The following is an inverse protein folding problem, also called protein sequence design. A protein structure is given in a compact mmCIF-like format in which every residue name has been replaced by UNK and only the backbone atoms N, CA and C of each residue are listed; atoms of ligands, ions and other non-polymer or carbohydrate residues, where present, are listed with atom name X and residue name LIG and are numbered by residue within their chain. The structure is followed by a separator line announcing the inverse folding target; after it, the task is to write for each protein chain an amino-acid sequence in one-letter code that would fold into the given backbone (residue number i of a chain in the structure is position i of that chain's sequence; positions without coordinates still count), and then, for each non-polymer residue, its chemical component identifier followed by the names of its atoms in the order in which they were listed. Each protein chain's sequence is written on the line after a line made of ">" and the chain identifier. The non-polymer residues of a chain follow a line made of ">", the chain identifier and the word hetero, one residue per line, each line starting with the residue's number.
data_IF_005214326952
#
_entry.id   IF_005214326952
#
_cell.length_a   1.000
_cell.length_b   1.000
_cell.length_c   1.000
_cell.angle_alpha   90.00
_cell.angle_beta   90.00
_cell.angle_gamma   90.00
#
_symmetry.space_group_name_H-M   'P 1'
#
loop_
_entity.id
_entity.type
_entity.pdbx_description
1 polymer ?
#
# COMPACT_ATOMS: atom_id res chain seq x y z
N UNK A 1 -5.70 -40.53 -36.22
CA UNK A 1 -4.71 -40.59 -35.56
C UNK A 1 -3.76 -39.13 -35.39
N UNK A 2 -4.15 -38.19 -35.98
CA UNK A 2 -3.71 -36.77 -35.98
C UNK A 2 -3.72 -36.08 -35.31
N UNK A 3 -5.65 -35.75 -34.45
CA UNK A 3 -6.15 -34.69 -33.86
C UNK A 3 -5.77 -35.07 -32.67
N UNK A 4 -5.50 -36.48 -32.16
CA UNK A 4 -5.05 -36.73 -30.38
C UNK A 4 -3.79 -35.74 -30.04
N UNK A 5 -2.39 -35.72 -30.99
CA UNK A 5 -1.17 -35.23 -31.03
C UNK A 5 -1.62 -33.59 -30.96
N UNK A 6 -2.48 -32.97 -31.48
CA UNK A 6 -2.36 -31.87 -31.61
C UNK A 6 -3.15 -31.15 -30.31
N UNK A 7 -3.79 -31.88 -29.45
CA UNK A 7 -4.66 -31.67 -28.47
C UNK A 7 -3.64 -31.61 -27.32
N UNK A 8 -2.81 -32.39 -27.07
CA UNK A 8 -1.91 -33.00 -26.45
C UNK A 8 -0.86 -31.88 -26.10
N UNK A 9 -0.75 -31.22 -27.16
CA UNK A 9 0.19 -29.89 -27.20
C UNK A 9 -0.09 -28.56 -26.95
N UNK A 10 -1.26 -28.38 -26.98
CA UNK A 10 -2.37 -27.51 -26.61
C UNK A 10 -2.24 -26.97 -24.94
N UNK A 11 -2.89 -28.65 -24.72
CA UNK A 11 -2.85 -28.52 -23.28
C UNK A 11 -1.46 -28.54 -22.32
N UNK A 12 -0.48 -29.03 -22.56
CA UNK A 12 0.78 -28.39 -21.82
C UNK A 12 0.91 -27.20 -22.29
N UNK A 13 0.81 -26.17 -23.00
CA UNK A 13 0.94 -24.97 -23.28
C UNK A 13 0.20 -23.94 -22.27
N UNK A 14 -0.80 -24.75 -21.74
CA UNK A 14 -1.81 -23.60 -21.06
C UNK A 14 -1.59 -23.92 -19.41
N UNK A 15 -0.74 -24.87 -19.52
CA UNK A 15 -0.16 -25.17 -17.61
C UNK A 15 1.13 -24.26 -17.50
N UNK A 16 1.48 -23.00 -18.06
CA UNK A 16 3.09 -22.57 -17.85
C UNK A 16 2.39 -21.30 -16.96
N UNK A 17 1.54 -21.19 -17.19
CA UNK A 17 0.33 -19.19 -16.64
C UNK A 17 -0.12 -19.40 -15.36
N UNK A 18 0.64 -20.20 -14.34
CA UNK A 18 0.37 -20.04 -12.90
C UNK A 18 1.13 -18.82 -12.30
N UNK A 19 1.42 -17.75 -12.82
CA UNK A 19 2.16 -16.96 -12.34
C UNK A 19 2.27 -16.58 -10.88
N UNK A 20 3.37 -16.71 -10.61
CA UNK A 20 4.14 -16.60 -8.57
C UNK A 20 3.35 -14.83 -8.60
N UNK A 21 2.01 -14.99 -7.72
CA UNK A 21 1.98 -13.74 -6.93
C UNK A 21 2.71 -14.13 -5.59
N UNK A 22 4.02 -13.11 -6.37
CA UNK A 22 4.94 -12.87 -4.66
C UNK A 22 3.85 -11.97 -4.01
N UNK A 23 3.45 -12.61 -2.68
CA UNK A 23 2.84 -11.43 -2.07
C UNK A 23 3.51 -10.41 -0.86
N UNK A 24 3.53 -9.28 -1.79
CA UNK A 24 4.72 -8.01 -0.75
C UNK A 24 3.95 -8.03 0.30
N UNK A 25 4.47 -8.34 1.29
CA UNK A 25 4.80 -7.89 2.62
C UNK A 25 4.17 -6.71 2.52
N UNK A 26 3.01 -6.35 3.55
CA UNK A 26 2.46 -4.52 3.61
C UNK A 26 2.58 -4.47 5.12
N UNK A 27 3.18 -3.02 5.45
CA UNK A 27 3.60 -2.88 6.56
C UNK A 27 2.18 -1.63 6.95
N UNK A 28 1.57 -1.67 8.02
CA UNK A 28 0.58 -0.46 8.37
C UNK A 28 1.04 0.12 9.71
N UNK A 29 0.58 1.48 9.71
CA UNK A 29 0.81 2.37 10.80
C UNK A 29 -0.49 2.97 10.81
N UNK A 30 -1.00 3.39 12.32
CA UNK A 30 -2.40 4.51 12.34
C UNK A 30 -1.88 5.42 13.17
N UNK A 31 -2.28 6.92 12.60
CA UNK A 31 -1.87 7.54 12.80
C UNK A 31 -2.59 9.03 12.56
N UNK A 32 -2.75 10.26 12.98
CA UNK A 32 -3.09 11.29 13.03
C UNK A 32 -2.78 12.70 11.81
N UNK A 33 -3.96 13.06 10.75
CA UNK A 33 -3.13 14.16 10.19
C UNK A 33 -2.99 15.43 10.85
N UNK A 34 -1.53 16.07 10.78
CA UNK A 34 -1.17 17.07 11.46
C UNK A 34 -1.62 18.55 10.17
N UNK A 35 -0.61 17.98 9.08
CA UNK A 35 -1.49 19.27 7.86
C UNK A 35 -1.37 18.50 6.49
N UNK A 36 -2.48 18.86 5.56
CA UNK A 36 -2.54 18.81 4.21
C UNK A 36 -1.92 19.70 3.49
N UNK A 37 -0.61 19.61 2.63
CA UNK A 37 -0.42 20.27 1.17
C UNK A 37 -0.47 19.60 -0.06
N UNK A 38 -1.43 19.85 -0.62
CA UNK A 38 -1.95 19.56 -2.08
C UNK A 38 -2.37 17.90 -1.85
N UNK A 39 -1.46 17.06 -2.24
CA UNK A 39 -2.11 15.76 -2.32
C UNK A 39 -1.28 14.70 -1.49
N UNK A 40 -0.45 15.29 -0.43
CA UNK A 40 0.45 14.51 0.80
C UNK A 40 0.12 15.23 1.74
N UNK A 41 -0.06 14.21 3.11
CA UNK A 41 -0.01 15.01 4.31
C UNK A 41 1.12 14.56 5.38
N UNK A 42 0.85 15.30 6.12
CA UNK A 42 1.99 15.41 7.41
C UNK A 42 1.03 14.45 8.67
N UNK A 43 2.01 13.31 9.09
CA UNK A 43 0.91 12.47 10.18
C UNK A 43 1.73 12.12 11.12
N UNK A 44 1.02 12.15 12.22
CA UNK A 44 1.83 12.01 13.26
C UNK A 44 1.37 10.50 13.55
N UNK A 45 2.60 9.31 13.94
CA UNK A 45 2.17 8.45 14.05
C UNK A 45 1.80 7.82 15.47
N UNK A 46 0.63 7.45 15.56
CA UNK A 46 0.08 6.79 16.76
C UNK A 46 0.64 5.81 17.09
N UNK A 47 -0.24 4.75 16.77
CA UNK A 47 0.51 3.14 16.55
C UNK A 47 1.43 2.51 15.25
N UNK A 48 2.45 1.86 15.77
CA UNK A 48 3.34 1.08 14.45
C UNK A 48 4.57 1.27 15.06
N UNK A 49 5.21 0.45 13.93
CA UNK A 49 7.00 0.60 14.08
C UNK A 49 7.47 1.38 14.37
N UNK A 50 7.39 2.40 13.64
CA UNK A 50 7.70 4.48 13.30
C UNK A 50 6.57 5.35 14.60
N UNK A 51 5.86 4.83 15.50
CA UNK A 51 5.25 5.47 16.42
C UNK A 51 5.91 6.46 16.89
N UNK A 52 5.39 7.65 16.99
CA UNK A 52 5.62 8.85 17.52
C UNK A 52 6.60 9.78 16.39
N UNK A 53 6.61 9.04 15.00
CA UNK A 53 7.26 10.00 14.52
C UNK A 53 6.60 10.77 13.01
N UNK A 54 6.87 11.98 12.79
CA UNK A 54 6.22 12.72 11.61
C UNK A 54 6.85 11.81 9.80
N UNK A 55 5.54 11.64 9.55
CA UNK A 55 5.88 11.16 8.42
C UNK A 55 4.71 11.88 7.13
N UNK A 56 5.54 12.04 6.23
CA UNK A 56 4.66 12.35 4.44
C UNK A 56 4.13 11.31 3.98
N UNK A 57 2.49 11.28 3.94
CA UNK A 57 1.86 10.03 3.48
C UNK A 57 1.08 11.03 1.92
N UNK A 58 0.93 9.85 1.07
CA UNK A 58 0.64 10.31 -0.04
C UNK A 58 -0.98 9.75 -0.82
N UNK A 59 -1.74 10.82 -0.13
CA UNK A 59 -3.36 11.08 0.19
C UNK A 59 -3.96 10.49 -1.22
N UNK A 60 -3.38 10.85 -2.42
CA UNK A 60 -3.93 10.43 -3.60
C UNK A 60 -4.01 9.02 -4.08
N UNK A 61 -3.53 8.06 -3.30
CA UNK A 61 -3.39 6.74 -3.50
C UNK A 61 -5.08 6.27 -3.11
N UNK A 62 -5.72 6.84 -2.30
CA UNK A 62 -7.37 7.12 -2.28
C UNK A 62 -8.21 7.72 -3.08
N UNK A 63 -8.98 7.50 -3.88
CA UNK A 63 -9.73 8.51 -5.00
C UNK A 63 -11.11 8.39 -3.84
N UNK A 64 -11.50 7.63 -3.38
CA UNK A 64 -12.81 7.57 -3.01
C UNK A 64 -13.40 8.55 -1.39
N UNK A 65 -12.60 8.30 -0.84
CA UNK A 65 -12.50 9.21 0.54
C UNK A 65 -11.56 10.74 0.43
N UNK A 66 -11.92 11.92 1.29
CA UNK A 66 -11.76 13.61 1.04
C UNK A 66 -11.26 12.95 3.05
N UNK A 67 -10.23 13.26 3.29
CA UNK A 67 -9.20 13.29 4.33
C UNK A 67 -9.01 15.03 5.22
N UNK A 68 -9.32 15.02 5.94
CA UNK A 68 -9.13 16.48 6.61
C UNK A 68 -7.98 16.58 7.50
N UNK A 69 -7.57 17.85 7.92
CA UNK A 69 -6.48 17.77 8.86
C UNK A 69 -7.39 17.50 10.04
N UNK A 70 -6.60 16.82 11.15
CA UNK A 70 -7.70 15.78 12.66
C UNK A 70 -7.66 14.55 12.55
N UNK A 71 -7.90 14.18 11.14
CA UNK A 71 -8.66 12.60 10.90
C UNK A 71 -7.44 11.45 11.30
N UNK A 72 -7.83 10.59 12.09
CA UNK A 72 -7.09 9.35 12.02
C UNK A 72 -7.64 8.29 10.90
N UNK A 73 -6.09 7.87 10.35
CA UNK A 73 -5.92 7.14 9.52
C UNK A 73 -5.23 5.76 9.41
N UNK A 74 -5.87 4.59 8.97
CA UNK A 74 -4.55 3.57 8.72
C UNK A 74 -3.72 3.99 7.19
N UNK A 75 -2.26 3.88 7.35
CA UNK A 75 -1.63 4.05 5.97
C UNK A 75 -0.96 2.48 6.18
N UNK A 76 -1.27 2.16 4.99
CA UNK A 76 -0.19 0.88 4.50
C UNK A 76 0.86 1.22 3.38
N UNK A 77 2.14 0.47 4.00
CA UNK A 77 3.61 0.86 3.37
C UNK A 77 4.09 -0.55 2.92
N UNK A 78 5.19 -0.48 2.28
CA UNK A 78 6.29 -1.49 1.55
C UNK A 78 7.42 -1.56 2.53
N UNK A 79 7.04 -1.59 4.00
CA UNK A 79 8.54 -1.43 4.59
C UNK A 79 9.70 -0.34 4.60
N UNK A 80 9.25 0.29 3.76
CA UNK A 80 10.86 0.81 3.48
C UNK A 80 10.43 2.40 4.25
N UNK A 81 11.33 2.82 4.88
CA UNK A 81 11.68 3.97 5.50
C UNK A 81 12.61 4.66 5.23
N UNK A 82 12.53 5.85 4.24
CA UNK A 82 13.76 7.32 4.21
C UNK A 82 14.12 7.53 5.49
N UNK A 83 15.50 7.69 5.97
CA UNK A 83 15.29 8.50 7.19
C UNK A 83 15.58 10.53 6.16
N UNK A 84 14.83 11.07 6.84
CA UNK A 84 14.38 12.16 6.58
C UNK A 84 14.06 12.89 7.61
N UNK A 85 12.87 14.56 7.64
CA UNK A 85 12.42 15.04 8.32
C UNK A 85 11.48 16.20 7.49
N UNK A 86 10.46 15.63 7.90
CA UNK A 86 9.91 14.22 7.96
C UNK A 86 10.03 13.05 7.68
N UNK A 87 9.97 11.94 8.28
CA UNK A 87 10.02 10.52 7.22
C UNK A 87 9.40 10.43 6.15
N UNK A 88 9.87 9.70 5.07
CA UNK A 88 9.35 9.65 3.98
C UNK A 88 9.21 8.29 3.45
N UNK A 89 7.94 7.42 3.17
CA UNK A 89 8.00 6.25 2.84
C UNK A 89 6.62 6.12 1.22
N UNK A 90 6.65 4.51 1.02
CA UNK A 90 5.81 4.87 -0.42
C UNK A 90 4.81 4.21 -0.21
N UNK A 91 3.75 4.97 -0.34
CA UNK A 91 2.02 5.08 0.61
C UNK A 91 1.33 3.77 -0.29
N UNK A 92 0.88 3.36 0.14
CA UNK A 92 0.51 1.99 -0.69
C UNK A 92 -0.90 1.87 -0.48
N UNK A 93 -1.76 2.56 0.34
CA UNK A 93 -3.08 2.62 0.89
C UNK A 93 -3.01 3.40 1.97
N UNK A 94 -4.61 3.90 1.80
CA UNK A 94 -4.83 5.18 3.27
C UNK A 94 -6.28 5.16 3.14
N UNK A 95 -6.93 4.81 4.21
CA UNK A 95 -8.21 4.43 4.62
C UNK A 95 -8.36 5.04 6.29
N UNK A 96 -9.60 5.52 6.94
CA UNK A 96 -9.94 5.83 7.98
C UNK A 96 -9.74 4.65 8.89
N UNK A 97 -9.45 5.14 10.15
CA UNK A 97 -9.42 3.93 11.47
C UNK A 97 -10.07 3.49 11.56
N UNK A 98 -10.16 2.46 12.45
CA UNK A 98 -11.29 2.14 12.94
C UNK A 98 -11.47 2.19 14.38
N UNK A 99 -12.23 3.48 15.27
CA UNK A 99 -12.36 3.33 16.67
C UNK A 99 -12.43 2.54 17.26
#
# INVERSE_FOLDING_TARGET
>A
MKYLFRFVCVISLSLFLVGCTEKADTFTFTGKIERITGTTALVLVEEGDIQGSEVEVNLSVNTEDTFLVGDRIEVGYDGSVMESAPLQIKTLSVQFAEE
#
